data_IF_881444706979
#
_entry.id   IF_881444706979
#
_cell.length_a   1.000
_cell.length_b   1.000
_cell.length_c   1.000
_cell.angle_alpha   90.00
_cell.angle_beta   90.00
_cell.angle_gamma   90.00
#
_symmetry.space_group_name_H-M   'P 1'
#
loop_
_entity.id
_entity.type
_entity.pdbx_description
1 polymer ?
#
# COMPACT_ATOMS: atom_id res chain seq x y z
N UNK A 1 -24.47 1.86 -13.88
CA UNK A 1 -25.37 2.84 -14.25
C UNK A 1 -24.97 3.95 -14.67
N UNK A 2 -23.80 4.44 -14.04
CA UNK A 2 -23.13 6.10 -14.47
C UNK A 2 -22.48 5.90 -15.69
N UNK A 3 -21.60 4.58 -15.80
CA UNK A 3 -20.88 4.81 -17.69
C UNK A 3 -21.86 4.58 -18.32
N UNK A 4 -23.06 4.45 -18.77
CA UNK A 4 -23.89 4.08 -19.70
C UNK A 4 -24.44 5.56 -19.85
N UNK A 5 -23.84 6.49 -19.01
CA UNK A 5 -24.41 7.83 -19.57
C UNK A 5 -23.75 8.38 -20.37
N UNK A 6 -21.66 7.86 -20.22
CA UNK A 6 -20.90 8.16 -21.02
C UNK A 6 -20.68 7.29 -22.45
N UNK A 7 -19.92 7.97 -23.39
CA UNK A 7 -19.61 6.87 -24.41
C UNK A 7 -18.51 6.02 -24.09
N UNK A 8 -19.18 5.13 -23.33
CA UNK A 8 -17.91 4.22 -22.76
C UNK A 8 -18.04 2.44 -23.91
N UNK A 9 -17.19 2.45 -24.17
CA UNK A 9 -16.93 0.71 -24.73
C UNK A 9 -16.37 0.05 -23.28
N UNK A 10 -16.66 -1.08 -23.49
CA UNK A 10 -16.19 -2.19 -22.66
C UNK A 10 -15.62 -3.45 -23.55
N UNK A 11 -14.51 -3.66 -22.99
CA UNK A 11 -13.83 -4.74 -23.67
C UNK A 11 -13.75 -5.44 -22.59
N UNK A 12 -13.51 -6.68 -22.80
CA UNK A 12 -13.15 -8.42 -21.72
C UNK A 12 -12.09 -8.85 -21.95
N UNK A 13 -11.37 -8.71 -21.88
CA UNK A 13 -10.14 -10.11 -21.29
C UNK A 13 -10.19 -11.01 -20.38
N UNK A 14 -10.01 -12.20 -21.05
CA UNK A 14 -10.60 -13.73 -20.29
C UNK A 14 -9.35 -14.42 -19.25
N UNK A 15 -8.69 -14.01 -19.90
CA UNK A 15 -7.38 -14.77 -19.75
C UNK A 15 -5.71 -13.97 -19.65
N UNK A 16 -5.06 -14.31 -18.38
CA UNK A 16 -3.70 -13.15 -18.45
C UNK A 16 -3.16 -13.24 -20.04
N UNK A 17 -2.81 -14.63 -20.22
CA UNK A 17 -1.88 -14.16 -21.75
C UNK A 17 -3.21 -13.67 -22.59
N UNK A 18 -3.99 -13.39 -23.06
CA UNK A 18 -4.50 -12.20 -23.89
C UNK A 18 -4.48 -11.06 -23.41
N UNK A 19 -3.77 -10.71 -22.44
CA UNK A 19 -3.15 -8.90 -22.03
C UNK A 19 -2.35 -8.67 -22.17
N UNK A 20 -1.86 -8.23 -24.05
CA UNK A 20 -0.26 -8.41 -24.24
C UNK A 20 -0.78 -6.62 -24.71
N UNK A 21 0.75 -6.61 -25.44
CA UNK A 21 1.20 -5.34 -26.14
C UNK A 21 0.44 -4.95 -27.28
N UNK A 22 0.14 -6.05 -28.20
CA UNK A 22 -0.73 -6.19 -29.38
C UNK A 22 -1.96 -5.97 -29.02
N UNK A 23 -1.97 -6.53 -28.21
CA UNK A 23 -4.35 -6.59 -28.14
C UNK A 23 -4.25 -5.04 -27.20
N UNK A 24 -3.80 -4.11 -26.52
CA UNK A 24 -3.57 -2.58 -25.38
C UNK A 24 -3.69 -1.74 -27.14
N UNK A 25 -2.39 -2.31 -28.34
CA UNK A 25 -2.57 -1.04 -29.05
C UNK A 25 -3.25 -1.29 -30.23
N UNK A 26 -3.91 -2.70 -30.37
CA UNK A 26 -5.43 -3.01 -31.20
C UNK A 26 -6.48 -2.26 -30.35
N UNK A 27 -6.58 -2.44 -29.18
CA UNK A 27 -7.92 -1.31 -28.42
C UNK A 27 -7.46 0.07 -28.73
N UNK A 28 -6.63 0.61 -28.77
CA UNK A 28 -6.58 1.75 -29.17
C UNK A 28 -6.50 2.40 -30.57
N UNK A 29 -5.80 2.03 -31.26
CA UNK A 29 -6.23 1.99 -32.39
C UNK A 29 -7.67 2.19 -33.33
N UNK A 30 -8.58 0.91 -32.57
CA UNK A 30 -9.97 1.03 -32.27
C UNK A 30 -10.77 2.29 -31.62
N UNK A 31 -10.46 1.98 -30.62
CA UNK A 31 -11.51 3.00 -29.99
C UNK A 31 -10.89 4.61 -29.73
N UNK A 32 -9.54 4.85 -29.69
CA UNK A 32 -9.20 5.61 -28.90
C UNK A 32 -9.39 6.36 -28.39
N UNK A 33 -9.55 5.75 -27.33
CA UNK A 33 -10.08 6.79 -25.99
C UNK A 33 -9.44 7.68 -25.11
N UNK A 34 -9.85 8.77 -24.95
CA UNK A 34 -9.57 9.63 -23.88
C UNK A 34 -9.14 9.11 -22.34
N UNK A 35 -9.44 8.50 -22.03
CA UNK A 35 -9.07 7.52 -20.84
C UNK A 35 -10.07 6.31 -20.94
N UNK A 36 -9.04 5.36 -20.27
CA UNK A 36 -9.14 4.15 -19.71
C UNK A 36 -9.33 3.70 -18.42
N UNK A 37 -9.97 2.75 -18.20
CA UNK A 37 -9.85 2.59 -16.84
C UNK A 37 -9.91 0.89 -16.99
N UNK A 38 -8.78 0.38 -16.16
CA UNK A 38 -8.54 -1.20 -16.04
C UNK A 38 -9.19 -1.75 -15.15
N UNK A 39 -10.23 -2.45 -14.93
CA UNK A 39 -10.78 -3.40 -13.27
C UNK A 39 -9.45 -5.10 -13.68
N UNK A 40 -8.36 -5.03 -13.00
CA UNK A 40 -7.39 -5.98 -12.81
C UNK A 40 -8.02 -6.94 -12.20
N UNK A 41 -8.04 -8.32 -13.01
CA UNK A 41 -8.06 -9.35 -11.89
C UNK A 41 -6.85 -9.48 -10.85
N UNK A 42 -7.48 -9.59 -9.50
CA UNK A 42 -6.71 -9.45 -8.35
C UNK A 42 -5.49 -11.12 -8.09
N UNK A 43 -6.08 -11.56 -8.88
CA UNK A 43 -5.14 -12.99 -9.37
C UNK A 43 -3.96 -12.71 -9.98
N UNK A 44 -3.75 -11.52 -11.40
CA UNK A 44 -2.98 -11.97 -11.56
C UNK A 44 -1.70 -10.61 -10.86
N UNK A 45 -0.75 -10.72 -11.11
CA UNK A 45 0.92 -9.77 -10.71
C UNK A 45 0.75 -8.39 -11.60
N UNK A 46 -0.06 -7.35 -10.58
CA UNK A 46 0.08 -5.98 -11.51
C UNK A 46 1.80 -5.88 -11.62
N UNK A 47 2.55 -6.18 -11.52
CA UNK A 47 3.81 -5.66 -11.86
C UNK A 47 4.08 -5.94 -13.25
N UNK A 48 3.48 -7.06 -13.57
CA UNK A 48 3.78 -7.51 -15.10
C UNK A 48 2.71 -6.60 -16.06
N UNK A 49 1.55 -6.13 -15.46
CA UNK A 49 1.10 -4.93 -16.36
C UNK A 49 1.81 -4.02 -16.22
N UNK A 50 2.79 -3.46 -15.18
CA UNK A 50 3.14 -2.16 -14.94
C UNK A 50 4.78 -1.98 -16.14
N UNK A 51 5.21 -3.19 -15.94
CA UNK A 51 6.46 -3.56 -16.80
C UNK A 51 6.07 -3.79 -17.95
N UNK A 52 4.89 -4.14 -18.64
CA UNK A 52 4.37 -3.99 -20.05
C UNK A 52 4.73 -2.90 -20.88
N UNK A 53 4.83 -2.90 -22.10
CA UNK A 53 4.79 -2.30 -22.80
C UNK A 53 3.39 -1.58 -23.25
N UNK A 54 3.19 -0.52 -23.46
CA UNK A 54 1.95 0.09 -23.55
C UNK A 54 1.91 0.96 -24.96
N UNK A 55 0.61 1.54 -25.60
CA UNK A 55 0.53 2.27 -26.32
C UNK A 55 1.06 3.23 -26.21
N UNK A 56 1.28 4.14 -27.42
CA UNK A 56 2.05 5.68 -27.17
C UNK A 56 1.50 6.66 -26.99
N UNK A 57 1.40 7.58 -25.59
CA UNK A 57 0.76 8.38 -25.33
C UNK A 57 -0.22 7.43 -23.63
N UNK A 58 -0.06 6.44 -23.22
CA UNK A 58 -0.68 5.96 -22.47
C UNK A 58 0.26 5.97 -21.25
N UNK A 59 -0.27 6.64 -20.31
CA UNK A 59 0.19 6.37 -18.47
C UNK A 59 -0.55 5.82 -17.47
N UNK A 60 0.01 5.19 -17.03
CA UNK A 60 -0.72 5.03 -15.37
C UNK A 60 -1.02 6.33 -14.61
N UNK A 61 -2.17 6.50 -14.80
CA UNK A 61 -2.70 8.22 -14.03
C UNK A 61 -2.94 7.60 -12.63
N UNK A 62 -3.76 7.01 -12.36
CA UNK A 62 -3.81 6.48 -11.32
C UNK A 62 -3.83 4.96 -10.88
N UNK A 63 -3.39 4.14 -9.43
CA UNK A 63 -3.66 2.86 -9.35
C UNK A 63 -4.04 2.99 -7.77
N UNK A 64 -5.56 2.29 -7.82
CA UNK A 64 -6.25 1.83 -6.98
C UNK A 64 -6.51 0.18 -6.36
N UNK A 65 -6.14 0.11 -5.17
CA UNK A 65 -6.29 -1.17 -4.55
C UNK A 65 -7.58 -1.53 -4.02
N UNK A 66 -9.00 -1.62 -4.16
CA UNK A 66 -9.52 -2.37 -3.60
C UNK A 66 -9.42 -3.71 -2.56
N UNK A 67 -9.84 -3.62 -1.36
CA UNK A 67 -9.44 -4.70 -1.11
C UNK A 67 -10.75 -4.75 0.25
N UNK A 68 -11.06 -5.95 0.14
CA UNK A 68 -12.28 -6.91 1.00
C UNK A 68 -11.72 -7.13 2.55
N UNK A 69 -12.15 -6.29 3.51
CA UNK A 69 -11.75 -6.04 5.38
C UNK A 69 -12.07 -7.47 5.17
N UNK A 70 -13.30 -8.04 5.16
CA UNK A 70 -13.44 -9.27 5.86
C UNK A 70 -12.70 -10.56 5.61
N UNK A 71 -12.10 -10.36 4.48
CA UNK A 71 -11.22 -11.23 4.04
C UNK A 71 -9.56 -11.50 3.68
N UNK A 72 -9.18 -9.76 3.87
CA UNK A 72 -7.73 -9.42 4.33
C UNK A 72 -6.98 -10.29 4.98
N UNK A 73 -7.66 -10.79 6.56
CA UNK A 73 -6.12 -11.05 6.82
C UNK A 73 -6.30 -13.05 6.63
N UNK A 74 -7.18 -13.86 5.69
CA UNK A 74 -6.96 -14.82 5.08
C UNK A 74 -6.26 -14.47 3.74
N UNK A 75 -6.51 -13.44 3.36
CA UNK A 75 -5.74 -13.29 2.15
C UNK A 75 -3.73 -13.08 2.19
N UNK A 76 -3.93 -12.14 3.27
CA UNK A 76 -2.76 -11.89 3.62
C UNK A 76 -1.78 -13.17 5.01
N UNK A 77 -2.58 -14.36 5.25
CA UNK A 77 -2.27 -15.80 5.31
C UNK A 77 -1.40 -16.61 4.51
N UNK A 78 -2.50 -16.38 3.17
CA UNK A 78 -2.28 -17.18 2.16
C UNK A 78 -1.72 -16.51 1.28
N UNK A 79 -1.69 -15.59 0.61
CA UNK A 79 -1.45 -15.11 -0.92
C UNK A 79 -0.86 -13.91 -1.07
N UNK A 80 -0.27 -13.82 0.67
CA UNK A 80 1.01 -12.08 1.10
C UNK A 80 1.62 -11.33 -0.42
N UNK A 81 2.50 -12.27 -1.02
CA UNK A 81 3.30 -11.84 -1.73
C UNK A 81 2.43 -11.24 -3.42
N UNK A 82 1.59 -11.87 -3.24
CA UNK A 82 0.27 -11.86 -4.82
C UNK A 82 -0.40 -10.53 -4.11
N UNK A 83 -0.69 -9.99 -2.99
CA UNK A 83 -1.51 -9.28 -1.98
C UNK A 83 -0.10 -7.86 -2.51
N UNK A 84 0.98 -8.10 -1.72
CA UNK A 84 2.19 -7.04 -1.46
C UNK A 84 2.53 -6.55 -3.15
N UNK A 85 2.05 -7.41 -4.33
CA UNK A 85 2.85 -6.93 -5.20
C UNK A 85 1.23 -6.18 -5.67
N UNK A 86 0.27 -5.84 -5.45
CA UNK A 86 -0.93 -5.29 -5.98
C UNK A 86 -1.22 -3.48 -5.37
N UNK A 87 0.16 -3.93 -3.60
CA UNK A 87 -0.28 -2.38 -2.93
C UNK A 87 0.86 -1.46 -3.15
N UNK A 88 2.00 -2.39 -3.59
CA UNK A 88 3.42 -1.82 -3.91
C UNK A 88 3.53 -0.22 -4.26
N UNK A 89 2.68 -0.01 -5.83
CA UNK A 89 2.99 0.94 -6.37
C UNK A 89 1.66 1.85 -6.43
N UNK A 90 0.36 1.25 -5.68
CA UNK A 90 -0.90 1.60 -5.78
C UNK A 90 -0.54 3.02 -4.57
N UNK A 91 -1.08 4.08 -5.27
CA UNK A 91 -1.50 5.60 -5.36
C UNK A 91 -2.35 5.44 -3.33
N UNK A 92 -3.62 4.87 -4.11
CA UNK A 92 -4.74 4.66 -3.05
C UNK A 92 -5.00 2.80 -2.75
N UNK A 93 -5.38 2.66 -1.66
CA UNK A 93 -5.91 1.72 -1.12
C UNK A 93 -7.27 1.68 -0.28
N UNK A 94 -7.88 0.73 -0.89
CA UNK A 94 -9.75 0.96 -0.57
C UNK A 94 -9.80 0.30 0.37
N UNK A 95 -10.22 -0.21 1.76
CA UNK A 95 -10.89 -1.25 2.28
C UNK A 95 -11.68 -0.71 2.51
N UNK A 96 -12.64 -1.21 1.72
CA UNK A 96 -14.14 -1.78 1.86
C UNK A 96 -14.86 -2.61 3.23
N UNK A 97 -15.88 -2.54 2.78
CA UNK A 97 -16.95 -3.42 4.01
C UNK A 97 -16.39 -3.70 5.30
N UNK A 98 -15.61 -2.54 6.01
CA UNK A 98 -14.85 -2.48 7.25
C UNK A 98 -16.47 -2.75 8.03
N UNK A 99 -15.74 -3.28 9.46
CA UNK A 99 -16.87 -4.00 10.80
C UNK A 99 -16.43 -2.88 11.75
N UNK A 100 -17.01 -2.90 12.99
CA UNK A 100 -16.55 -1.84 14.01
C UNK A 100 -15.31 -2.41 14.84
N UNK A 101 -15.62 -3.81 14.63
CA UNK A 101 -14.49 -4.42 15.80
C UNK A 101 -13.43 -5.36 14.44
N UNK A 102 -13.17 -4.94 13.46
CA UNK A 102 -11.93 -4.95 12.70
C UNK A 102 -10.81 -4.03 12.78
N UNK A 103 -9.48 -4.88 12.90
CA UNK A 103 -8.06 -4.14 13.12
C UNK A 103 -7.74 -3.50 12.55
N UNK A 104 -8.28 -2.35 12.16
CA UNK A 104 -7.83 -1.35 10.99
C UNK A 104 -6.63 -0.58 10.96
N UNK A 105 -5.88 -0.41 12.45
CA UNK A 105 -4.75 -0.12 12.65
C UNK A 105 -3.72 -0.76 11.54
N UNK A 106 -3.92 -2.15 12.67
CA UNK A 106 -3.15 -3.30 11.56
C UNK A 106 -3.45 -3.34 10.39
N UNK A 107 -3.89 -3.18 9.51
CA UNK A 107 -4.61 -3.06 7.99
C UNK A 107 -3.47 -2.06 7.59
N UNK A 108 -3.88 -0.64 7.94
CA UNK A 108 -3.32 0.38 7.46
C UNK A 108 -1.33 -0.18 7.81
N UNK A 109 -1.01 -0.32 8.93
CA UNK A 109 0.45 -1.04 8.79
C UNK A 109 1.07 -2.03 8.00
N UNK A 110 0.52 -2.76 7.50
CA UNK A 110 0.57 -3.90 6.61
C UNK A 110 0.93 -3.48 4.97
N UNK A 111 -0.07 -2.17 4.70
CA UNK A 111 0.29 -1.33 4.09
C UNK A 111 1.25 -0.58 3.90
N UNK A 112 1.65 0.31 4.89
CA UNK A 112 2.89 1.28 5.39
C UNK A 112 4.06 0.58 4.73
N UNK A 113 4.03 -0.32 5.75
CA UNK A 113 5.26 -1.20 5.68
C UNK A 113 6.01 -1.51 4.72
N UNK A 114 4.77 -1.69 2.97
CA UNK A 114 5.45 -2.25 1.90
C UNK A 114 5.53 -1.07 0.63
N UNK A 115 4.25 -0.05 1.36
CA UNK A 115 3.99 0.92 0.50
C UNK A 115 3.96 2.48 1.32
N UNK A 116 4.73 3.29 2.17
CA UNK A 116 4.72 4.45 2.73
C UNK A 116 3.78 5.52 2.19
N UNK A 117 3.42 5.67 0.81
CA UNK A 117 2.88 6.27 0.32
C UNK A 117 1.47 6.64 -0.17
N UNK A 118 1.01 5.87 -0.15
CA UNK A 118 -0.37 4.69 -0.49
C UNK A 118 -1.30 5.44 0.74
N UNK A 119 -2.28 6.12 -0.30
CA UNK A 119 -3.29 6.79 0.67
C UNK A 119 -4.44 5.66 1.29
N UNK A 120 -4.57 5.97 2.46
CA UNK A 120 -5.41 4.33 2.73
C UNK A 120 -6.80 5.29 3.44
N UNK A 121 -8.21 4.36 2.44
CA UNK A 121 -8.95 4.58 2.69
C UNK A 121 -9.73 3.16 3.64
N UNK A 122 -10.87 3.38 4.48
CA UNK A 122 -11.60 2.75 4.92
C UNK A 122 -13.04 2.96 5.13
N UNK A 123 -13.99 1.73 4.09
CA UNK A 123 -15.10 2.31 3.76
C UNK A 123 -16.31 1.82 4.96
N UNK A 124 -17.62 1.49 5.45
CA UNK A 124 -17.83 1.04 5.22
C UNK A 124 -19.07 0.66 5.02
N UNK A 125 -20.65 0.42 5.39
CA UNK A 125 -22.07 0.43 4.53
C UNK A 125 -22.13 1.81 4.64
N UNK A 126 -21.88 2.76 5.24
CA UNK A 126 -22.61 3.90 5.20
C UNK A 126 -21.67 5.10 4.78
N UNK A 127 -20.45 4.74 4.42
CA UNK A 127 -19.26 5.44 3.41
C UNK A 127 -18.02 5.23 3.74
N UNK A 128 -17.04 6.11 3.55
CA UNK A 128 -15.72 6.35 4.53
C UNK A 128 -16.13 6.31 5.83
N UNK A 129 -14.99 6.03 6.75
CA UNK A 129 -14.88 6.20 7.80
C UNK A 129 -13.78 7.20 8.18
N UNK A 130 -14.15 8.01 8.27
CA UNK A 130 -13.30 9.50 8.57
C UNK A 130 -11.75 8.63 9.50
N UNK A 131 -10.75 9.84 9.87
CA UNK A 131 -9.82 9.80 11.02
C UNK A 131 -9.96 9.01 12.32
N UNK A 132 -10.60 8.00 12.07
CA UNK A 132 -11.04 7.41 13.13
C UNK A 132 -9.68 6.84 13.95
N UNK A 133 -8.08 7.19 13.09
CA UNK A 133 -7.04 6.83 14.12
C UNK A 133 -6.37 7.95 14.42
N UNK A 134 -6.80 8.46 15.77
CA UNK A 134 -5.88 9.00 16.46
C UNK A 134 -5.38 7.32 17.32
N UNK A 135 -3.86 7.06 16.53
CA UNK A 135 -3.44 5.82 16.96
C UNK A 135 -2.96 5.87 17.96
N UNK A 136 -3.97 5.22 18.93
CA UNK A 136 -4.05 4.96 20.73
C UNK A 136 -2.03 3.97 20.35
N UNK A 137 -1.52 5.17 20.82
CA UNK A 137 0.08 4.21 20.72
C UNK A 137 -0.02 3.25 21.77
N UNK A 138 0.62 2.36 21.25
CA UNK A 138 0.98 1.26 22.37
C UNK A 138 2.22 1.55 23.35
N UNK A 139 2.84 2.86 23.20
CA UNK A 139 3.35 3.64 23.95
C UNK A 139 3.07 4.84 24.58
N UNK A 140 2.93 5.81 25.36
CA UNK A 140 2.87 6.95 25.95
C UNK A 140 3.91 8.00 24.84
N UNK A 141 3.12 8.45 24.15
CA UNK A 141 3.32 9.60 23.46
C UNK A 141 4.32 10.71 23.68
N UNK A 142 3.30 11.18 25.21
CA UNK A 142 3.56 12.33 25.92
C UNK A 142 4.33 12.12 27.11
N UNK A 143 5.03 11.17 27.25
CA UNK A 143 5.92 10.68 28.18
C UNK A 143 7.41 11.85 27.96
N UNK A 144 8.12 11.79 28.48
CA UNK A 144 9.15 13.28 28.91
C UNK A 144 10.36 11.79 27.72
N UNK A 145 10.48 10.25 28.42
CA UNK A 145 11.03 9.33 27.56
C UNK A 145 10.03 8.75 26.57
N UNK A 146 9.77 8.32 25.58
CA UNK A 146 9.30 7.21 24.66
C UNK A 146 10.01 5.81 24.97
N UNK A 147 9.15 5.36 25.64
CA UNK A 147 10.06 3.86 25.38
C UNK A 147 9.76 3.33 24.48
N UNK A 148 9.98 2.85 23.87
CA UNK A 148 9.93 1.24 22.70
C UNK A 148 10.22 0.00 22.53
N UNK A 149 8.94 -0.41 23.04
CA UNK A 149 8.99 -2.22 23.39
C UNK A 149 9.95 -2.56 21.57
N UNK A 150 10.40 -3.68 21.72
CA UNK A 150 10.99 -4.51 20.45
C UNK A 150 9.93 -5.14 19.57
N UNK A 151 8.49 -4.85 20.24
CA UNK A 151 7.09 -5.40 18.95
C UNK A 151 6.39 -3.91 18.55
N UNK A 152 7.22 -2.77 19.25
CA UNK A 152 6.04 -1.83 18.73
C UNK A 152 7.05 -0.86 17.87
N UNK A 153 8.21 -1.22 17.52
CA UNK A 153 9.52 -0.38 16.93
C UNK A 153 8.84 -0.10 15.50
N UNK A 154 8.26 -1.51 14.96
CA UNK A 154 8.23 -0.59 13.31
C UNK A 154 6.62 -0.06 13.35
N UNK A 155 5.70 0.27 14.33
CA UNK A 155 4.70 1.35 14.81
C UNK A 155 5.24 2.49 15.27
N UNK A 156 5.95 2.75 15.94
CA UNK A 156 6.99 3.65 16.35
C UNK A 156 7.56 4.41 14.81
N UNK A 157 8.26 3.75 14.21
CA UNK A 157 9.13 4.01 12.98
C UNK A 157 8.43 4.36 11.97
N UNK A 158 6.86 3.81 11.38
CA UNK A 158 6.26 4.57 10.53
C UNK A 158 5.70 5.51 11.07
N UNK A 159 4.77 5.74 12.37
CA UNK A 159 4.27 6.83 12.44
C UNK A 159 5.23 8.14 12.31
N UNK A 160 6.64 8.00 13.53
CA UNK A 160 7.51 8.95 13.19
C UNK A 160 7.86 9.21 12.00
N UNK A 161 7.48 8.66 10.64
CA UNK A 161 8.22 8.72 9.14
C UNK A 161 6.37 9.67 8.79
N UNK A 162 5.30 8.88 9.16
CA UNK A 162 4.69 9.84 8.88
C UNK A 162 3.88 11.30 9.70
N UNK A 163 4.30 11.31 10.98
CA UNK A 163 4.00 12.32 11.88
C UNK A 163 5.42 13.04 12.57
N UNK A 164 5.94 13.25 12.09
CA UNK A 164 7.45 13.69 12.42
C UNK A 164 7.35 14.95 13.31
N UNK A 165 6.44 15.88 13.53
CA UNK A 165 5.97 16.44 14.57
C UNK A 165 5.52 16.37 15.84
N UNK A 166 5.22 14.94 16.16
CA UNK A 166 5.15 14.23 17.35
C UNK A 166 5.90 13.94 18.17
N UNK A 167 7.56 14.05 17.55
CA UNK A 167 8.34 13.44 18.02
C UNK A 167 9.56 14.54 18.43
N UNK A 168 9.58 15.73 17.63
CA UNK A 168 10.34 16.77 17.67
C UNK A 168 10.12 16.95 19.23
N UNK A 169 11.63 17.56 19.12
CA UNK A 169 12.13 17.60 20.67
C UNK A 169 11.99 16.77 21.73
N UNK A 170 11.14 15.08 21.75
CA UNK A 170 10.99 14.14 22.69
C UNK A 170 12.19 13.42 22.28
N UNK A 171 12.22 12.70 23.60
CA UNK A 171 13.39 11.42 23.53
C UNK A 171 12.92 10.04 23.57
N UNK A 172 13.57 9.54 22.54
CA UNK A 172 12.86 8.10 22.28
C UNK A 172 14.29 7.21 22.77
N UNK A 173 13.77 6.26 23.79
CA UNK A 173 14.14 5.13 23.92
C UNK A 173 14.12 3.93 23.26
N UNK A 174 15.10 3.56 22.24
CA UNK A 174 14.37 1.98 21.72
C UNK A 174 15.87 1.01 21.69
N UNK A 175 15.77 -0.73 21.58
CA UNK A 175 16.73 -1.15 21.18
C UNK A 175 16.94 -1.47 19.97
N UNK A 176 18.52 -1.31 19.63
CA UNK A 176 18.41 -1.10 17.78
C UNK A 176 19.89 -1.82 17.55
N UNK A 177 20.18 -2.75 16.55
CA UNK A 177 21.62 -3.21 16.39
C UNK A 177 22.40 -1.66 15.43
N UNK A 178 23.44 -1.67 16.07
CA UNK A 178 24.75 -0.75 15.03
C UNK A 178 24.80 -0.78 14.06
N UNK A 179 24.47 -0.72 12.97
CA UNK A 179 25.29 -1.11 11.67
C UNK A 179 26.10 0.15 11.16
N UNK A 180 27.21 -0.11 10.65
CA UNK A 180 28.36 0.47 9.98
C UNK A 180 28.22 0.15 8.34
N UNK A 181 27.27 1.11 7.71
CA UNK A 181 27.93 0.73 6.11
C UNK A 181 28.89 0.99 5.91
N UNK A 182 29.11 0.69 4.49
CA UNK A 182 30.69 1.25 3.47
C UNK A 182 30.59 2.30 3.57
N UNK A 183 31.65 2.85 3.80
CA UNK A 183 32.09 4.28 3.80
C UNK A 183 31.39 5.24 4.46
N UNK A 184 30.71 4.59 5.86
CA UNK A 184 30.67 5.96 6.98
C UNK A 184 32.11 5.70 8.07
N UNK A 185 32.57 6.96 8.13
CA UNK A 185 33.56 7.16 9.39
C UNK A 185 33.50 6.20 10.19
N UNK A 186 34.75 5.74 11.09
CA UNK A 186 34.88 4.46 11.97
C UNK A 186 34.07 5.21 13.11
N UNK A 187 33.85 6.31 13.69
CA UNK A 187 32.64 6.89 14.69
C UNK A 187 31.15 7.09 14.18
N UNK A 188 31.08 6.66 13.37
CA UNK A 188 29.33 6.73 12.80
C UNK A 188 28.57 5.74 13.07
N UNK A 189 27.55 5.10 13.36
CA UNK A 189 26.89 3.50 13.08
C UNK A 189 25.69 4.61 13.07
N UNK A 190 24.79 3.75 12.25
CA UNK A 190 23.45 4.19 12.43
C UNK A 190 22.52 2.79 13.11
N UNK A 191 21.61 3.53 14.09
CA UNK A 191 20.70 2.18 14.37
C UNK A 191 19.88 2.36 13.85
N UNK A 192 19.49 0.92 13.58
CA UNK A 192 18.93 -0.46 12.96
C UNK A 192 18.04 -1.06 13.56
N UNK A 193 17.06 -1.70 13.02
CA UNK A 193 16.44 -3.24 13.19
C UNK A 193 15.94 -3.84 11.87
N UNK A 194 16.10 -5.08 11.63
CA UNK A 194 15.72 -5.91 10.74
C UNK A 194 14.12 -6.21 11.00
N UNK A 195 13.88 -5.67 9.71
CA UNK A 195 11.91 -5.86 9.56
C UNK A 195 12.26 -6.84 8.39
N UNK A 196 11.17 -7.77 9.05
CA UNK A 196 10.99 -7.95 7.59
C UNK A 196 9.68 -7.70 6.23
N UNK A 197 10.03 -6.89 6.12
CA UNK A 197 8.82 -6.15 5.23
C UNK A 197 8.61 -7.06 4.06
N UNK A 198 9.03 -8.11 3.34
CA UNK A 198 8.51 -9.15 2.30
C UNK A 198 9.44 -10.08 2.75
N UNK A 199 9.15 -11.29 1.77
CA UNK A 199 9.99 -12.74 1.56
C UNK A 199 11.07 -11.98 0.84
N UNK A 200 12.57 -11.63 1.26
CA UNK A 200 13.46 -11.30 0.49
C UNK A 200 13.89 -12.48 -0.20
N UNK A 201 14.00 -12.83 -1.17
CA UNK A 201 14.83 -13.85 -2.07
C UNK A 201 16.06 -13.73 -1.73
#
# INVERSE_FOLDING_TARGET
>A
EALKQCNTVVEIIDSEEELTPERLAAMEILHQPERVIIEYNGMWLVSKFEEMEKPEGWGVEQHITCVDASTFQVYMANMKSLFMDMVRNADMVIFNRCQENDPLPSYRRSIKVVNQRAEIIFEDEEGELGDLFEDEMPFDIDAPVIDILPEDYGIWFVDSMDHPDRYVGKTVHFKARALKPRGMGSKFFVPGRTAMTCCAD
#
